data_IF_050908130462
#
_entry.id   IF_050908130462
#
_cell.length_a   1.000
_cell.length_b   1.000
_cell.length_c   1.000
_cell.angle_alpha   90.00
_cell.angle_beta   90.00
_cell.angle_gamma   90.00
#
_symmetry.space_group_name_H-M   'P 1'
#
loop_
_entity.id
_entity.type
_entity.pdbx_description
1 polymer ?
#
# COMPACT_ATOMS: atom_id res chain seq x y z
N UNK A 1 -17.53 8.72 28.44
CA UNK A 1 -16.11 7.58 27.91
C UNK A 1 -16.05 8.44 26.23
N UNK A 2 -14.78 8.44 26.30
CA UNK A 2 -14.55 9.44 24.94
C UNK A 2 -14.11 7.97 24.41
N UNK A 3 -14.86 7.66 22.99
CA UNK A 3 -14.52 6.69 21.75
C UNK A 3 -13.98 7.62 20.95
N UNK A 4 -12.75 6.99 20.96
CA UNK A 4 -11.38 7.66 20.23
C UNK A 4 -11.04 6.33 18.86
N UNK A 5 -11.25 7.21 17.40
CA UNK A 5 -11.27 6.05 16.56
C UNK A 5 -9.88 6.30 16.63
N UNK A 6 -8.70 4.58 16.57
CA UNK A 6 -7.79 4.90 16.37
C UNK A 6 -6.84 4.88 14.66
N UNK A 7 -5.89 4.44 14.19
CA UNK A 7 -5.10 4.08 12.67
C UNK A 7 -4.87 2.75 13.42
N UNK A 8 -5.35 1.77 11.75
CA UNK A 8 -4.26 0.62 11.29
C UNK A 8 -4.56 0.38 10.33
N UNK A 9 -3.61 -0.34 10.33
CA UNK A 9 -2.92 -0.60 8.34
C UNK A 9 -3.48 -2.11 8.48
N UNK A 10 -3.64 -2.53 7.22
CA UNK A 10 -4.19 -3.93 6.90
C UNK A 10 -2.86 -4.99 6.42
N UNK A 11 -3.00 -5.85 6.76
CA UNK A 11 -2.04 -6.77 5.88
C UNK A 11 -2.66 -7.83 4.67
N UNK A 12 -4.37 -7.88 4.54
CA UNK A 12 -4.18 -8.67 3.50
C UNK A 12 -3.53 -8.99 2.67
N UNK A 13 -3.91 -9.88 1.70
CA UNK A 13 -3.75 -10.12 0.27
C UNK A 13 -5.38 -10.60 -0.05
N UNK A 14 -6.04 -10.56 -1.55
CA UNK A 14 -7.16 -10.61 -1.40
C UNK A 14 -6.44 -11.19 -3.23
N UNK A 15 -7.83 -11.74 -3.83
CA UNK A 15 -7.86 -12.05 -5.21
C UNK A 15 -8.59 -11.00 -5.83
N UNK A 16 -8.84 -10.27 -7.21
CA UNK A 16 -9.47 -9.52 -7.56
C UNK A 16 -9.51 -9.98 -9.02
N UNK A 17 -10.76 -9.06 -9.36
CA UNK A 17 -10.69 -9.44 -10.94
C UNK A 17 -11.21 -7.72 -11.84
N UNK A 18 -10.91 -6.85 -13.06
CA UNK A 18 -11.63 -6.19 -12.90
C UNK A 18 -12.70 -6.38 -13.76
N UNK A 19 -13.80 -5.30 -12.66
CA UNK A 19 -15.73 -5.79 -13.13
C UNK A 19 -15.91 -4.35 -13.33
N UNK A 20 -16.98 -3.55 -13.89
CA UNK A 20 -17.79 -2.26 -13.70
C UNK A 20 -18.88 -2.84 -12.94
N UNK A 21 -19.30 -1.54 -12.26
CA UNK A 21 -20.57 -1.52 -11.54
C UNK A 21 -21.75 -2.04 -11.69
N UNK A 22 -22.32 -1.54 -13.20
CA UNK A 22 -23.06 -2.28 -13.67
C UNK A 22 -23.22 -4.52 -13.56
N UNK A 23 -21.86 -4.80 -14.47
CA UNK A 23 -21.94 -5.95 -14.13
C UNK A 23 -21.96 -6.78 -12.53
N UNK A 24 -21.26 -5.85 -11.54
CA UNK A 24 -21.77 -6.13 -10.07
C UNK A 24 -22.91 -6.21 -9.60
N UNK A 25 -23.49 -4.75 -10.05
CA UNK A 25 -24.87 -5.14 -10.12
C UNK A 25 -25.81 -6.27 -10.29
N UNK A 26 -25.52 -6.78 -11.63
CA UNK A 26 -26.20 -7.94 -12.16
C UNK A 26 -25.96 -8.56 -11.77
N UNK A 27 -24.28 -9.23 -11.13
CA UNK A 27 -24.14 -10.52 -9.80
C UNK A 27 -24.47 -10.25 -8.61
N UNK A 28 -25.25 -9.27 -8.43
CA UNK A 28 -25.80 -9.02 -6.86
C UNK A 28 -24.60 -8.50 -6.18
N UNK A 29 -23.58 -8.30 -5.92
CA UNK A 29 -22.95 -7.37 -5.68
C UNK A 29 -22.63 -6.89 -5.06
N UNK A 30 -23.59 -5.94 -4.93
CA UNK A 30 -23.53 -4.39 -4.32
C UNK A 30 -24.37 -3.84 -3.22
N UNK A 31 -23.85 -3.62 -1.60
CA UNK A 31 -25.02 -3.63 -1.18
C UNK A 31 -26.41 -3.43 -1.32
N UNK A 32 -27.22 -4.10 -0.57
CA UNK A 32 -28.96 -3.88 -0.56
C UNK A 32 -28.86 -2.45 -0.64
N UNK A 33 -30.08 -2.47 -1.87
CA UNK A 33 -30.96 -0.86 -2.13
C UNK A 33 -30.01 -0.42 -2.86
N UNK A 34 -28.45 -0.49 -3.36
CA UNK A 34 -28.01 0.02 -4.04
C UNK A 34 -28.41 -0.05 -5.47
N UNK A 35 -28.09 0.57 -6.70
CA UNK A 35 -28.56 0.22 -8.11
C UNK A 35 -27.56 1.26 -8.57
N UNK A 36 -27.07 1.22 -9.81
CA UNK A 36 -26.09 2.02 -10.38
C UNK A 36 -27.03 3.06 -11.24
N UNK A 37 -26.78 4.20 -10.86
CA UNK A 37 -27.31 5.24 -12.90
C UNK A 37 -27.01 4.60 -13.81
N UNK A 38 -27.64 5.70 -14.39
CA UNK A 38 -27.33 5.10 -16.65
C UNK A 38 -25.50 5.49 -16.47
N UNK A 39 -24.89 6.75 -15.79
CA UNK A 39 -23.87 6.59 -16.14
C UNK A 39 -22.76 6.19 -15.01
N UNK A 40 -23.57 5.36 -14.18
CA UNK A 40 -22.53 4.63 -13.45
C UNK A 40 -21.63 3.21 -13.32
N UNK A 41 -22.93 3.12 -14.63
CA UNK A 41 -22.93 1.70 -15.14
C UNK A 41 -21.78 0.84 -15.46
N UNK A 42 -20.98 1.32 -15.98
CA UNK A 42 -19.89 1.75 -16.70
C UNK A 42 -18.24 1.88 -16.07
N UNK A 43 -19.11 2.32 -14.68
CA UNK A 43 -17.56 3.02 -13.83
C UNK A 43 -16.52 1.51 -13.37
N UNK A 44 -15.81 1.76 -13.54
CA UNK A 44 -14.12 0.75 -13.44
C UNK A 44 -14.45 0.40 -11.85
N UNK A 45 -14.28 -0.80 -11.53
CA UNK A 45 -13.91 -1.43 -10.22
C UNK A 45 -13.68 -3.10 -10.52
N UNK A 46 -13.46 -3.50 -9.12
CA UNK A 46 -13.09 -4.59 -9.10
C UNK A 46 -13.88 -5.91 -8.23
N UNK A 47 -14.26 -6.94 -8.84
CA UNK A 47 -14.62 -8.16 -7.92
C UNK A 47 -13.20 -8.36 -6.87
N UNK A 48 -13.63 -8.58 -5.50
CA UNK A 48 -12.59 -8.25 -4.61
C UNK A 48 -13.24 -9.82 -3.74
N UNK A 49 -12.02 -10.69 -4.19
CA UNK A 49 -12.52 -12.04 -3.14
C UNK A 49 -11.59 -12.36 -1.98
N UNK A 50 -12.16 -12.65 -0.84
CA UNK A 50 -11.62 -12.65 0.14
C UNK A 50 -11.07 -13.70 0.67
N UNK A 51 -10.06 -14.05 1.74
CA UNK A 51 -9.38 -15.28 2.10
C UNK A 51 -10.92 -16.44 2.45
N UNK A 52 -11.71 -16.20 3.00
CA UNK A 52 -12.79 -16.95 3.84
C UNK A 52 -13.74 -17.04 2.30
N UNK A 53 -13.51 -16.37 0.96
CA UNK A 53 -14.77 -16.25 -0.22
C UNK A 53 -15.31 -15.77 -0.03
N UNK A 54 -15.50 -14.55 0.89
CA UNK A 54 -16.53 -13.44 1.05
C UNK A 54 -16.51 -12.67 -0.70
N UNK A 55 -17.25 -12.23 -1.54
CA UNK A 55 -16.85 -11.25 -2.53
C UNK A 55 -17.68 -10.29 -2.23
N UNK A 56 -17.17 -8.81 -2.93
CA UNK A 56 -17.74 -7.80 -2.90
C UNK A 56 -17.06 -7.05 -4.34
N UNK A 57 -18.03 -5.78 -4.61
CA UNK A 57 -17.05 -4.96 -5.35
C UNK A 57 -16.88 -3.80 -5.01
N UNK A 58 -15.64 -3.10 -5.36
CA UNK A 58 -15.17 -1.74 -4.95
C UNK A 58 -14.66 -1.25 -6.35
N UNK A 59 -14.74 0.60 -6.01
CA UNK A 59 -14.68 1.15 -6.85
C UNK A 59 -13.22 1.40 -7.41
N UNK A 60 -12.29 1.82 -8.53
CA UNK A 60 -11.26 1.29 -8.96
C UNK A 60 -10.41 2.28 -7.86
N UNK A 61 -10.72 3.56 -7.61
CA UNK A 61 -9.39 4.31 -6.86
C UNK A 61 -9.68 4.06 -5.45
N UNK A 62 -10.62 3.17 -4.85
CA UNK A 62 -10.50 2.44 -3.63
C UNK A 62 -9.74 1.37 -3.40
N UNK A 63 -9.83 0.57 -4.42
CA UNK A 63 -9.50 -0.71 -4.17
C UNK A 63 -7.82 -0.53 -4.60
N UNK A 64 -7.50 0.35 -5.56
CA UNK A 64 -5.94 0.51 -5.89
C UNK A 64 -5.12 0.81 -4.97
N UNK A 65 -5.73 2.09 -3.96
CA UNK A 65 -5.51 2.79 -2.92
C UNK A 65 -4.77 1.52 -1.89
N UNK A 66 -5.80 0.85 -1.71
CA UNK A 66 -6.03 -0.53 -0.67
C UNK A 66 -4.59 -1.57 -1.29
N UNK A 67 -4.83 -1.94 -2.12
CA UNK A 67 -4.51 -3.21 -2.70
C UNK A 67 -3.69 -2.14 -3.86
N UNK A 68 -2.11 -3.23 -3.93
CA UNK A 68 -0.90 -3.57 -5.59
C UNK A 68 -0.97 -4.86 -5.77
N UNK A 69 -0.88 -4.74 -6.74
CA UNK A 69 -0.86 -6.20 -7.69
C UNK A 69 0.63 -7.16 -7.06
N UNK A 70 0.42 -8.28 -6.49
CA UNK A 70 1.31 -8.99 -6.02
C UNK A 70 1.23 -10.43 -6.70
N UNK A 71 0.87 -10.50 -7.78
CA UNK A 71 1.26 -11.82 -8.37
C UNK A 71 2.23 -12.73 -8.46
N UNK A 72 3.28 -11.53 -9.23
CA UNK A 72 4.40 -11.90 -9.53
C UNK A 72 5.55 -11.77 -8.35
N UNK A 73 6.69 -12.07 -8.19
CA UNK A 73 8.09 -11.72 -7.90
C UNK A 73 8.63 -10.38 -7.77
N UNK A 74 8.43 -10.28 -9.01
CA UNK A 74 8.29 -8.99 -9.70
C UNK A 74 7.55 -8.00 -9.02
N UNK A 75 6.15 -8.31 -8.93
CA UNK A 75 5.11 -7.62 -8.28
C UNK A 75 5.31 -7.26 -6.84
N UNK A 76 5.42 -8.21 -6.55
CA UNK A 76 5.86 -8.21 -4.77
C UNK A 76 7.60 -7.66 -4.58
N UNK A 77 8.17 -6.91 -5.01
CA UNK A 77 9.50 -6.29 -4.85
C UNK A 77 9.38 -4.74 -5.30
N UNK A 78 8.77 -4.86 -6.10
CA UNK A 78 7.79 -3.47 -6.21
C UNK A 78 7.04 -3.01 -4.99
N UNK A 79 6.23 -4.00 -4.60
CA UNK A 79 5.31 -3.21 -3.09
C UNK A 79 6.96 -3.06 -2.35
N UNK A 80 7.73 -4.18 -2.06
CA UNK A 80 8.80 -3.63 -0.96
C UNK A 80 9.31 -2.58 -1.50
N UNK A 81 10.03 -1.90 -2.56
CA UNK A 81 10.81 -1.34 -2.61
C UNK A 81 10.35 -0.22 -2.19
N UNK A 82 8.63 0.49 -2.97
CA UNK A 82 7.67 1.66 -2.71
C UNK A 82 7.63 1.94 -0.99
N UNK A 83 7.35 1.09 -0.29
CA UNK A 83 6.81 1.35 1.20
C UNK A 83 8.39 1.25 1.77
N UNK A 84 9.39 1.17 1.45
CA UNK A 84 10.98 0.91 2.12
C UNK A 84 11.49 2.57 1.28
N UNK A 85 10.74 2.91 0.22
CA UNK A 85 11.24 4.40 -0.16
C UNK A 85 10.71 5.54 0.57
N UNK A 86 9.61 5.00 0.82
CA UNK A 86 8.37 5.90 1.71
C UNK A 86 9.20 6.22 2.99
N UNK A 87 9.40 4.57 3.57
CA UNK A 87 9.85 4.56 5.10
C UNK A 87 11.36 5.61 5.26
N UNK A 88 12.01 5.34 4.32
CA UNK A 88 13.12 6.32 4.31
C UNK A 88 13.41 7.31 4.24
N UNK A 89 12.69 7.71 3.30
CA UNK A 89 12.18 9.27 2.79
C UNK A 89 11.71 9.88 4.38
N UNK A 90 10.55 9.52 5.10
CA UNK A 90 10.49 9.90 6.36
C UNK A 90 11.37 9.93 6.95
N UNK A 91 12.53 8.67 7.85
CA UNK A 91 13.34 8.92 8.10
C UNK A 91 14.28 9.73 7.99
N UNK A 92 14.78 10.09 6.60
CA UNK A 92 15.65 10.99 6.57
C UNK A 92 15.15 12.82 6.52
N UNK A 93 13.82 12.90 6.03
CA UNK A 93 13.59 13.87 6.73
C UNK A 93 13.70 14.60 7.89
N UNK A 94 13.16 13.04 9.41
CA UNK A 94 13.49 13.52 10.12
C UNK A 94 15.07 13.77 10.66
N UNK A 95 15.99 13.23 10.46
CA UNK A 95 17.13 12.86 10.67
C UNK A 95 17.45 14.59 10.67
N UNK A 96 17.68 14.80 9.21
CA UNK A 96 17.91 16.06 8.29
C UNK A 96 17.62 17.51 9.42
N UNK A 97 16.77 17.01 10.41
CA UNK A 97 16.70 18.25 11.16
C UNK A 97 17.73 18.48 11.89
N UNK A 98 18.24 17.74 12.24
CA UNK A 98 19.77 17.56 13.08
C UNK A 98 19.94 16.63 14.06
N UNK A 99 21.31 16.29 14.11
CA UNK A 99 21.64 14.80 14.68
C UNK A 99 21.23 15.51 16.22
N UNK A 100 21.93 16.77 16.76
CA UNK A 100 21.78 17.02 18.10
C UNK A 100 20.00 17.42 18.99
N UNK A 101 19.42 17.78 17.71
CA UNK A 101 18.05 18.03 17.84
C UNK A 101 17.24 16.32 18.09
N UNK A 102 17.38 15.32 17.56
CA UNK A 102 16.74 14.44 17.89
C UNK A 102 17.83 13.72 18.46
N UNK A 103 19.00 13.79 19.08
CA UNK A 103 19.35 13.43 20.22
C UNK A 103 18.65 13.91 21.93
N UNK A 104 18.22 15.04 21.93
CA UNK A 104 17.70 15.73 22.81
C UNK A 104 16.33 14.81 22.68
N UNK A 105 15.65 14.85 21.57
CA UNK A 105 14.12 14.05 21.69
C UNK A 105 13.91 13.06 22.24
N UNK A 106 15.16 12.02 21.50
CA UNK A 106 14.98 10.48 21.89
C UNK A 106 16.32 9.80 22.19
N UNK A 107 17.32 10.86 22.57
CA UNK A 107 18.92 10.45 23.45
C UNK A 107 19.60 10.31 22.13
N UNK A 108 20.94 9.63 22.58
CA UNK A 108 22.09 9.47 21.62
C UNK A 108 22.14 8.07 21.38
N UNK A 109 21.56 7.01 21.91
CA UNK A 109 21.70 5.48 21.51
C UNK A 109 20.81 5.40 20.31
N UNK A 110 19.12 5.76 20.39
CA UNK A 110 18.49 5.89 19.95
C UNK A 110 18.80 6.27 18.36
N UNK A 111 18.93 7.72 18.26
CA UNK A 111 19.45 8.19 17.01
C UNK A 111 20.36 7.82 16.55
N UNK A 112 21.86 7.41 16.98
CA UNK A 112 22.97 6.61 16.48
C UNK A 112 21.79 5.08 15.39
N UNK A 113 21.12 4.54 15.84
CA UNK A 113 20.65 3.40 15.70
C UNK A 113 19.77 4.00 14.54
N UNK A 114 19.36 5.31 14.40
CA UNK A 114 18.15 5.28 13.07
C UNK A 114 19.09 6.40 12.17
N UNK A 115 20.60 6.96 12.58
CA UNK A 115 21.36 6.91 11.29
C UNK A 115 21.94 5.39 10.90
N UNK A 116 21.84 4.54 11.41
CA UNK A 116 22.55 3.09 10.83
C UNK A 116 21.22 2.37 10.22
N UNK A 117 20.34 3.22 10.25
CA UNK A 117 18.88 2.63 9.97
C UNK A 117 19.26 3.16 8.27
N UNK A 118 19.10 4.18 8.48
CA UNK A 118 18.83 5.08 6.88
C UNK A 118 19.97 4.88 5.94
N UNK A 119 21.29 4.49 6.63
CA UNK A 119 22.66 4.04 5.65
C UNK A 119 22.10 2.87 5.59
N UNK A 120 21.73 1.42 6.19
CA UNK A 120 21.26 0.65 5.67
C UNK A 120 20.07 0.44 4.58
N UNK A 121 18.69 1.29 4.97
CA UNK A 121 18.23 1.42 4.46
C UNK A 121 18.02 1.88 2.47
N UNK A 122 19.02 2.65 2.82
CA UNK A 122 19.93 3.43 1.41
C UNK A 122 20.47 2.01 0.70
N UNK A 123 21.23 1.72 1.55
CA UNK A 123 21.99 0.22 0.87
C UNK A 123 20.85 -0.24 -0.13
N UNK A 124 20.08 -1.37 0.83
CA UNK A 124 18.86 -2.22 0.20
C UNK A 124 18.27 -1.43 -0.76
N UNK A 125 17.89 -0.21 -1.02
CA UNK A 125 16.65 0.48 -1.80
C UNK A 125 17.77 0.46 -3.33
N UNK A 126 19.36 0.90 -2.89
CA UNK A 126 20.13 0.44 -4.12
C UNK A 126 19.68 -0.85 -4.49
N UNK A 127 19.87 -1.80 -4.09
CA UNK A 127 19.86 -3.17 -4.51
C UNK A 127 18.70 -3.46 -4.99
N UNK A 128 17.45 -2.97 -4.66
CA UNK A 128 16.27 -3.24 -5.22
C UNK A 128 15.89 -2.98 -6.31
N UNK A 129 15.98 -1.28 -6.66
CA UNK A 129 16.18 -0.42 -7.68
C UNK A 129 17.17 -1.89 -8.70
N UNK A 130 18.25 -1.97 -8.48
CA UNK A 130 19.07 -1.94 -9.55
C UNK A 130 17.95 -3.86 -9.83
N UNK A 131 17.84 -4.42 -9.11
CA UNK A 131 16.84 -5.87 -9.22
C UNK A 131 15.70 -5.46 -10.75
N UNK A 132 14.85 -4.33 -9.80
CA UNK A 132 13.90 -4.09 -11.07
C UNK A 132 14.26 -3.73 -12.47
N UNK A 133 15.27 -2.80 -12.16
CA UNK A 133 15.95 -2.46 -13.41
C UNK A 133 16.74 -3.65 -14.15
N UNK A 134 16.94 -4.86 -13.91
CA UNK A 134 17.82 -5.88 -14.34
C UNK A 134 16.57 -6.79 -14.55
N UNK A 135 15.51 -6.70 -13.70
CA UNK A 135 14.56 -7.87 -14.24
C UNK A 135 13.54 -7.22 -15.25
N UNK A 136 13.20 -5.98 -15.76
CA UNK A 136 12.99 -5.82 -16.91
C UNK A 136 13.49 -5.35 -18.41
N UNK A 137 14.71 -5.87 -18.06
CA UNK A 137 15.79 -6.28 -19.65
C UNK A 137 15.56 -7.56 -20.03
N UNK A 138 14.72 -8.68 -18.79
CA UNK A 138 14.62 -9.87 -19.59
C UNK A 138 13.22 -10.12 -19.87
#
# INVERSE_FOLDING_TARGET
MNEQMKQYTGTKTVKAMPMTMGEAYERKLLKNGVRPSECETDKAGYLVEYEDGYQSWSPADVFEKAYKPSETRLDRLRIECDELRARSKELDAYLNEGYEKAAAEIGRSLTMLLVLQSSYLHNYLDVLEALLLTTKKE
#
